data_IF_976225442755
#
_entry.id   IF_976225442755
#
_cell.length_a   1.000
_cell.length_b   1.000
_cell.length_c   1.000
_cell.angle_alpha   90.00
_cell.angle_beta   90.00
_cell.angle_gamma   90.00
#
_symmetry.space_group_name_H-M   'P 1'
#
loop_
_entity.id
_entity.type
_entity.pdbx_description
1 polymer ?
#
# COMPACT_ATOMS: atom_id res chain seq x y z
N UNK A 1 -6.87 17.80 -4.66
CA UNK A 1 -6.23 16.76 -3.58
C UNK A 1 -5.66 18.39 -2.53
N UNK A 2 -5.60 17.71 -1.04
CA UNK A 2 -5.91 18.73 -0.41
C UNK A 2 -3.72 19.23 -0.23
N UNK A 3 -3.79 20.50 0.28
CA UNK A 3 -2.18 21.03 -0.03
C UNK A 3 -2.05 20.44 1.16
N UNK A 4 -0.68 20.03 1.64
CA UNK A 4 0.09 19.06 2.20
C UNK A 4 1.42 19.62 2.30
N UNK A 5 2.30 19.20 3.54
CA UNK A 5 3.87 19.42 3.41
C UNK A 5 3.90 18.39 4.43
N UNK A 6 5.49 18.05 4.53
CA UNK A 6 5.85 16.67 5.63
C UNK A 6 7.45 17.85 5.93
N UNK A 7 7.31 18.08 7.33
CA UNK A 7 8.49 18.37 7.79
C UNK A 7 8.95 17.48 9.05
N UNK A 8 10.55 17.84 9.16
CA UNK A 8 11.28 16.96 9.78
C UNK A 8 11.25 17.49 11.58
N UNK A 9 11.19 17.29 12.50
CA UNK A 9 10.90 18.07 13.87
C UNK A 9 11.94 16.81 14.74
N UNK A 10 12.98 17.47 15.83
CA UNK A 10 13.23 17.11 16.71
C UNK A 10 12.41 17.07 17.82
N UNK A 11 11.29 15.13 18.19
CA UNK A 11 10.53 15.37 19.53
C UNK A 11 11.65 14.54 20.22
N UNK A 12 10.97 15.12 21.71
CA UNK A 12 11.40 14.93 22.83
C UNK A 12 10.59 14.12 23.62
N UNK A 13 11.04 13.70 24.84
CA UNK A 13 10.36 12.36 25.50
C UNK A 13 9.14 12.90 26.39
N UNK A 14 9.09 14.46 25.83
CA UNK A 14 7.62 14.94 26.91
C UNK A 14 6.36 14.71 25.98
N UNK A 15 6.93 14.66 24.57
CA UNK A 15 5.81 14.47 23.76
C UNK A 15 5.19 12.83 23.97
N UNK A 16 3.89 12.34 24.15
CA UNK A 16 3.29 11.14 24.65
C UNK A 16 3.54 9.97 23.94
N UNK A 17 3.21 10.12 22.67
CA UNK A 17 3.60 8.99 21.67
C UNK A 17 5.20 8.30 21.95
N UNK A 18 5.91 9.42 21.68
CA UNK A 18 7.79 9.71 22.08
C UNK A 18 7.88 8.87 23.44
N UNK A 19 7.15 9.28 24.50
CA UNK A 19 7.72 8.93 25.66
C UNK A 19 7.02 6.90 25.84
N UNK A 20 6.11 6.83 25.12
CA UNK A 20 5.50 5.57 25.37
C UNK A 20 6.55 4.37 24.31
N UNK A 21 7.94 5.12 23.58
CA UNK A 21 8.33 4.09 22.98
C UNK A 21 9.82 4.30 24.01
N UNK A 22 9.58 4.88 24.99
CA UNK A 22 11.27 4.36 25.86
C UNK A 22 12.34 5.28 25.85
N UNK A 23 11.92 5.75 24.48
CA UNK A 23 13.29 7.15 23.91
C UNK A 23 13.20 8.05 25.55
N UNK A 24 14.95 8.14 25.52
CA UNK A 24 15.18 9.24 26.93
C UNK A 24 16.24 10.69 25.96
N UNK A 25 15.73 10.80 24.79
CA UNK A 25 16.55 11.89 23.48
C UNK A 25 15.20 12.57 22.82
N UNK A 26 15.64 13.31 22.47
CA UNK A 26 14.79 13.94 21.20
C UNK A 26 15.04 12.96 20.03
N UNK A 27 14.23 13.05 19.30
CA UNK A 27 13.89 11.49 18.19
C UNK A 27 13.92 12.72 16.51
N UNK A 28 14.30 12.68 15.32
CA UNK A 28 13.72 12.93 14.17
C UNK A 28 12.96 12.21 13.96
N UNK A 29 11.71 13.02 13.61
CA UNK A 29 10.60 12.12 13.30
C UNK A 29 9.44 13.30 12.34
N UNK A 30 9.24 12.54 10.83
CA UNK A 30 8.64 13.18 9.68
C UNK A 30 7.05 13.50 10.38
N UNK A 31 6.81 14.94 10.25
CA UNK A 31 5.40 14.91 10.69
C UNK A 31 4.85 15.88 9.34
N UNK A 32 3.32 14.95 8.97
CA UNK A 32 2.66 15.33 7.56
C UNK A 32 1.45 16.12 8.35
N UNK A 33 1.48 17.08 7.72
CA UNK A 33 0.70 18.16 7.79
C UNK A 33 -0.42 18.42 6.47
N UNK A 34 -1.81 18.61 6.71
CA UNK A 34 -2.44 18.55 5.54
C UNK A 34 -3.82 19.43 6.14
N UNK A 35 -4.37 20.27 5.25
CA UNK A 35 -6.26 20.75 5.19
C UNK A 35 -5.72 21.77 5.94
N UNK A 36 -6.50 21.95 6.68
CA UNK A 36 -6.40 23.17 7.65
C UNK A 36 -5.29 23.59 8.60
N UNK A 37 -4.08 22.34 9.19
CA UNK A 37 -3.44 22.51 9.65
C UNK A 37 -1.96 22.72 8.71
N UNK A 38 -2.07 22.70 7.43
CA UNK A 38 -1.20 23.49 6.57
C UNK A 38 -1.47 24.66 6.10
N UNK A 39 -2.52 25.34 6.41
CA UNK A 39 -2.97 26.70 6.40
C UNK A 39 -2.48 27.16 7.42
N UNK A 40 -2.69 26.80 8.36
CA UNK A 40 -2.27 27.52 9.86
C UNK A 40 -0.63 27.39 9.33
N UNK A 41 0.05 26.67 9.54
CA UNK A 41 1.38 26.23 9.67
C UNK A 41 1.76 27.20 8.50
N UNK A 42 0.83 27.28 7.49
CA UNK A 42 1.48 28.74 6.33
C UNK A 42 1.53 30.24 7.04
N UNK A 43 0.65 29.92 7.72
CA UNK A 43 0.27 31.78 8.51
C UNK A 43 1.43 32.04 9.72
N UNK A 44 1.82 31.05 10.56
CA UNK A 44 1.95 30.79 11.65
C UNK A 44 2.98 30.38 12.09
N UNK A 45 3.76 29.07 11.23
CA UNK A 45 5.08 28.85 11.52
C UNK A 45 4.60 27.67 12.43
N UNK A 46 4.13 27.60 13.00
CA UNK A 46 3.74 26.98 14.37
C UNK A 46 2.99 25.23 13.70
N UNK A 47 3.02 24.37 14.57
CA UNK A 47 3.23 22.73 14.26
C UNK A 47 2.58 22.55 15.70
N UNK A 48 0.69 21.97 15.44
CA UNK A 48 0.65 21.11 16.22
C UNK A 48 1.00 19.52 16.14
N UNK A 49 1.58 18.99 16.81
CA UNK A 49 1.64 17.29 16.46
C UNK A 49 1.24 16.44 17.05
N UNK A 50 0.12 16.32 15.77
CA UNK A 50 -1.18 15.24 16.27
C UNK A 50 -0.68 13.75 16.12
N UNK A 51 -1.03 13.12 16.64
CA UNK A 51 -0.65 11.89 16.48
C UNK A 51 -0.91 11.09 15.09
N UNK A 52 -2.53 11.75 14.22
CA UNK A 52 -2.12 11.59 13.10
C UNK A 52 -1.15 12.04 12.01
N UNK A 53 -0.72 13.16 12.40
CA UNK A 53 0.63 13.78 11.61
C UNK A 53 1.81 13.09 11.69
N UNK A 54 2.03 12.59 12.65
CA UNK A 54 3.30 11.54 13.21
C UNK A 54 3.02 10.05 12.43
N UNK A 55 1.54 9.51 12.42
CA UNK A 55 1.19 8.08 11.63
C UNK A 55 2.07 8.88 10.01
N UNK A 56 1.20 9.55 9.90
CA UNK A 56 1.34 9.48 8.02
C UNK A 56 2.37 10.22 7.77
N UNK A 57 3.39 11.07 8.24
CA UNK A 57 5.45 11.23 8.21
C UNK A 57 5.62 9.85 8.36
N UNK A 58 5.21 9.46 9.24
CA UNK A 58 6.23 8.58 9.81
C UNK A 58 6.33 7.33 8.23
N UNK A 59 4.78 6.93 7.97
CA UNK A 59 4.73 5.98 7.21
C UNK A 59 4.76 6.50 5.81
N UNK A 60 4.92 7.49 5.19
CA UNK A 60 5.07 8.01 3.72
C UNK A 60 6.71 8.03 4.36
N UNK A 61 7.26 8.31 4.79
CA UNK A 61 9.09 8.88 4.67
C UNK A 61 9.37 7.57 5.91
N UNK A 62 9.33 5.89 6.07
CA UNK A 62 10.23 5.63 6.74
C UNK A 62 11.15 4.81 5.83
N UNK A 63 11.26 4.48 4.93
CA UNK A 63 12.29 4.58 4.37
C UNK A 63 13.80 5.89 4.06
N UNK A 64 13.13 7.31 4.05
CA UNK A 64 14.23 7.82 3.49
C UNK A 64 14.90 8.34 5.24
N UNK A 65 16.35 9.40 4.71
CA UNK A 65 17.03 9.85 5.59
C UNK A 65 16.72 10.71 6.12
N UNK A 66 16.45 10.66 7.87
CA UNK A 66 16.37 11.61 8.32
C UNK A 66 17.91 13.18 8.62
N UNK A 67 17.13 14.38 8.51
CA UNK A 67 17.95 15.33 8.25
C UNK A 67 19.07 15.24 9.92
N UNK A 68 20.16 14.90 9.32
CA UNK A 68 21.11 15.32 10.93
C UNK A 68 21.16 14.33 11.77
N UNK A 69 20.53 12.31 11.29
CA UNK A 69 20.50 11.61 12.01
C UNK A 69 20.97 10.06 11.05
N UNK A 70 21.57 9.31 11.56
CA UNK A 70 21.21 7.93 11.15
C UNK A 70 20.18 7.18 10.94
N UNK A 71 19.75 7.17 9.59
CA UNK A 71 18.93 6.25 8.63
C UNK A 71 18.68 4.95 9.62
N UNK A 72 19.32 4.16 9.67
CA UNK A 72 19.42 3.17 10.60
C UNK A 72 18.65 3.30 11.74
N UNK A 73 19.44 4.13 12.83
CA UNK A 73 18.60 4.14 14.08
C UNK A 73 17.13 5.01 14.02
N UNK A 74 16.72 5.74 13.06
CA UNK A 74 15.41 6.25 12.85
C UNK A 74 14.40 5.18 12.56
N UNK A 75 14.74 3.98 11.04
CA UNK A 75 15.00 3.02 11.06
C UNK A 75 13.95 1.91 12.33
N UNK A 76 14.95 1.24 12.59
CA UNK A 76 14.57 0.65 13.78
C UNK A 76 13.61 1.27 15.14
N UNK A 77 13.30 2.41 15.12
CA UNK A 77 12.71 2.87 16.43
C UNK A 77 11.11 2.70 15.48
N UNK A 78 10.85 3.17 14.19
CA UNK A 78 9.43 3.06 13.08
C UNK A 78 8.66 2.09 13.96
N UNK A 79 9.00 0.74 13.99
CA UNK A 79 8.42 -0.23 14.53
C UNK A 79 7.44 -0.04 15.75
N UNK A 80 8.20 0.00 16.85
CA UNK A 80 7.54 0.58 18.05
C UNK A 80 6.89 1.71 18.23
N UNK A 81 6.86 2.96 17.65
CA UNK A 81 6.40 4.06 17.15
C UNK A 81 4.87 4.04 16.56
N UNK A 82 5.05 2.72 15.28
CA UNK A 82 3.49 2.08 14.72
C UNK A 82 2.84 1.04 15.87
N UNK A 83 3.64 0.50 17.02
CA UNK A 83 2.76 -0.35 17.71
C UNK A 83 1.95 0.96 18.62
N UNK A 84 3.07 1.82 19.27
CA UNK A 84 2.12 2.74 19.95
C UNK A 84 1.08 3.47 19.50
N UNK A 85 1.68 4.15 18.49
CA UNK A 85 0.34 4.95 17.74
C UNK A 85 -1.19 3.64 17.34
N UNK A 86 -0.85 2.31 16.67
CA UNK A 86 -1.86 1.43 16.98
C UNK A 86 -2.64 1.23 18.09
N UNK A 87 -2.26 1.21 18.95
CA UNK A 87 -3.21 1.62 20.33
C UNK A 87 -3.53 2.58 20.42
N UNK A 88 -2.98 3.98 20.17
CA UNK A 88 -3.59 5.00 20.30
C UNK A 88 -4.81 5.23 19.72
N UNK A 89 -5.08 4.63 18.45
CA UNK A 89 -5.99 4.88 17.55
C UNK A 89 -7.32 3.50 17.57
N UNK A 90 -6.77 2.81 18.37
CA UNK A 90 -7.67 1.58 18.87
C UNK A 90 -7.53 0.30 17.63
N UNK A 91 -6.60 0.38 16.85
CA UNK A 91 -6.53 -0.26 15.62
C UNK A 91 -5.98 -1.67 16.14
N UNK A 92 -6.48 -2.75 15.36
CA UNK A 92 -6.32 -4.06 15.63
C UNK A 92 -4.88 -4.35 15.10
N UNK A 93 -3.84 -4.20 15.48
CA UNK A 93 -2.06 -4.26 15.48
C UNK A 93 -1.97 -3.04 13.68
N UNK A 94 -0.62 -3.31 13.94
CA UNK A 94 0.54 -2.31 12.90
C UNK A 94 -0.32 -2.67 11.25
N UNK A 95 -0.43 -3.76 10.84
CA UNK A 95 -0.63 -4.13 9.90
C UNK A 95 -1.90 -4.07 9.32
N UNK A 96 -3.29 -3.81 9.85
CA UNK A 96 -4.04 -2.92 9.72
C UNK A 96 -4.11 -1.21 10.21
N UNK A 97 -3.58 -0.97 10.81
CA UNK A 97 -3.43 0.20 10.37
C UNK A 97 -2.55 0.86 9.02
N UNK A 98 -1.51 0.08 8.90
CA UNK A 98 -0.76 0.33 8.09
C UNK A 98 -1.54 0.67 5.95
N UNK A 99 -2.79 -0.61 6.21
CA UNK A 99 -3.67 -0.56 5.27
C UNK A 99 -4.84 0.88 5.14
N UNK A 100 -5.15 1.06 6.32
CA UNK A 100 -6.38 1.96 6.74
C UNK A 100 -5.79 2.96 6.40
N UNK A 101 -4.16 3.73 6.26
CA UNK A 101 -3.43 5.10 6.21
C UNK A 101 -3.48 4.65 4.72
N UNK A 102 -2.95 3.87 4.25
CA UNK A 102 -2.90 3.84 2.55
C UNK A 102 -4.32 4.04 2.35
N UNK A 103 -5.23 3.40 2.21
CA UNK A 103 -6.75 3.60 2.30
C UNK A 103 -7.23 5.03 2.04
N UNK A 104 -6.62 5.93 3.38
CA UNK A 104 -6.41 7.37 3.64
C UNK A 104 -6.00 8.07 2.45
N UNK A 105 -4.77 8.10 2.53
CA UNK A 105 -3.90 8.54 1.37
C UNK A 105 -4.44 8.41 -0.47
N UNK A 106 -4.92 7.40 -0.42
CA UNK A 106 -5.69 6.92 -1.85
C UNK A 106 -6.86 8.09 -2.13
N UNK A 107 -7.93 7.89 -1.43
CA UNK A 107 -9.00 8.75 -1.27
C UNK A 107 -8.81 10.11 -0.88
N UNK A 108 -7.71 10.73 -0.25
CA UNK A 108 -7.22 12.22 -0.38
C UNK A 108 -6.42 12.97 -0.99
N UNK A 109 -5.25 11.87 -1.32
CA UNK A 109 -4.01 12.70 -2.24
C UNK A 109 -3.55 11.61 -3.87
N UNK A 110 -4.28 10.84 -3.69
CA UNK A 110 -4.07 9.78 -4.84
C UNK A 110 -3.27 8.55 -4.86
N UNK A 111 -3.41 7.55 -6.02
CA UNK A 111 -3.13 6.23 -5.22
C UNK A 111 -1.20 6.51 -5.13
N UNK A 112 -0.49 6.87 -5.97
CA UNK A 112 0.53 6.90 -5.65
C UNK A 112 1.31 7.08 -4.49
N UNK A 113 0.52 7.63 -3.27
CA UNK A 113 0.29 7.78 -1.89
C UNK A 113 0.30 7.06 -0.99
N UNK A 114 -0.54 6.22 -1.27
CA UNK A 114 -1.21 5.20 -1.21
C UNK A 114 0.22 3.68 -1.07
N UNK A 115 0.27 3.86 -2.66
CA UNK A 115 1.28 2.77 -3.08
C UNK A 115 2.31 3.12 -2.18
N UNK A 116 3.16 4.13 -1.88
CA UNK A 116 4.24 4.51 -0.86
C UNK A 116 4.04 4.05 0.22
N UNK A 117 2.79 4.42 0.95
CA UNK A 117 2.78 3.96 2.57
C UNK A 117 2.28 1.99 2.60
N UNK A 118 2.44 1.67 1.48
CA UNK A 118 1.99 -0.01 1.32
C UNK A 118 3.48 -0.33 1.24
N UNK A 119 4.37 0.35 0.04
CA UNK A 119 5.58 -0.58 0.02
C UNK A 119 6.78 -0.27 0.94
N UNK A 120 6.57 1.23 1.89
CA UNK A 120 7.31 1.22 3.30
C UNK A 120 6.71 0.44 4.29
N UNK A 121 5.39 -0.01 4.30
CA UNK A 121 4.63 -0.95 5.32
C UNK A 121 5.26 -2.34 4.91
N UNK A 122 6.08 -2.59 4.04
CA UNK A 122 6.40 -4.04 3.33
C UNK A 122 7.48 -4.25 3.70
N UNK A 123 8.58 -2.56 3.34
CA UNK A 123 9.94 -2.64 4.14
C UNK A 123 9.92 -3.02 5.54
N UNK A 124 9.44 -2.19 6.25
CA UNK A 124 9.48 -1.98 7.69
C UNK A 124 8.96 -3.69 8.08
N UNK A 125 7.91 -4.29 7.81
CA UNK A 125 7.32 -5.67 7.91
C UNK A 125 7.08 -6.86 6.87
N UNK A 126 7.89 -7.45 6.32
CA UNK A 126 7.79 -8.25 5.16
C UNK A 126 6.88 -9.12 5.34
N UNK A 127 6.59 -9.58 6.35
CA UNK A 127 5.43 -10.44 6.46
C UNK A 127 3.95 -10.30 7.08
N UNK A 128 3.70 -8.89 6.33
CA UNK A 128 2.68 -8.25 5.97
C UNK A 128 1.74 -8.73 5.06
N UNK A 129 0.29 -9.76 5.22
CA UNK A 129 0.06 -10.22 4.03
C UNK A 129 -1.54 -9.01 3.93
N UNK A 130 -2.10 -8.82 4.39
CA UNK A 130 -2.77 -7.90 4.02
C UNK A 130 -2.03 -6.47 3.10
N UNK A 131 -1.24 -6.31 3.59
CA UNK A 131 -0.54 -4.97 2.93
C UNK A 131 -0.01 -5.33 2.06
N UNK A 132 0.04 -6.55 1.78
CA UNK A 132 0.89 -7.41 0.10
C UNK A 132 -0.31 -7.10 -0.77
N UNK A 133 -1.25 -8.06 0.22
CA UNK A 133 -2.96 -8.29 -1.19
C UNK A 133 -3.10 -6.85 -1.37
N UNK A 134 -3.03 -5.68 -0.57
CA UNK A 134 -3.81 -4.56 -0.81
C UNK A 134 -2.63 -3.76 -2.20
N UNK A 135 -1.17 -4.16 -2.21
CA UNK A 135 -0.38 -3.26 -3.20
C UNK A 135 -0.37 -4.29 -4.24
N UNK A 136 -0.94 -5.45 -4.28
CA UNK A 136 -1.30 -6.10 -5.70
C UNK A 136 -2.41 -5.69 -6.01
N UNK A 137 -3.60 -5.32 -5.69
CA UNK A 137 -5.09 -4.39 -5.78
C UNK A 137 -4.69 -2.98 -6.23
N UNK A 138 -3.62 -2.38 -5.46
CA UNK A 138 -3.57 -1.35 -5.79
C UNK A 138 -2.27 -0.81 -7.33
N UNK A 139 -1.34 -1.73 -7.66
CA UNK A 139 -0.49 -2.04 -8.54
C UNK A 139 -1.60 -2.29 -9.75
N UNK A 140 -2.42 -3.25 -9.43
CA UNK A 140 -3.74 -3.01 -10.83
C UNK A 140 -4.27 -2.30 -10.95
N UNK A 141 -4.79 -1.75 -10.07
CA UNK A 141 -5.65 -0.41 -10.42
C UNK A 141 -5.14 0.45 -11.43
N UNK A 142 -3.39 0.77 -11.04
CA UNK A 142 -2.75 1.50 -11.51
C UNK A 142 -2.37 1.18 -13.12
N UNK A 143 -2.08 -0.23 -13.48
CA UNK A 143 -1.71 -0.73 -14.44
C UNK A 143 -3.04 -0.66 -15.89
N UNK A 144 -4.59 -0.82 -14.60
CA UNK A 144 -5.89 -0.79 -15.80
C UNK A 144 -5.83 0.74 -16.22
N UNK A 145 -4.68 1.57 -15.50
CA UNK A 145 -5.21 3.02 -16.13
C UNK A 145 -4.03 3.65 -16.55
N UNK A 146 -2.97 2.87 -16.53
CA UNK A 146 -1.38 3.46 -17.34
C UNK A 146 -1.45 2.99 -18.95
N UNK A 147 -0.78 3.81 -19.03
CA UNK A 147 -0.46 3.85 -21.02
C UNK A 147 0.30 2.43 -21.37
N UNK A 148 0.30 1.62 -22.27
CA UNK A 148 1.25 0.77 -22.66
C UNK A 148 2.60 0.19 -22.60
N UNK A 149 2.95 1.63 -22.55
CA UNK A 149 4.58 1.96 -21.81
C UNK A 149 4.87 2.00 -20.88
N UNK A 150 3.95 2.60 -19.58
CA UNK A 150 4.31 2.14 -18.50
C UNK A 150 3.47 1.09 -17.71
N UNK A 151 2.07 0.12 -18.48
CA UNK A 151 1.25 -0.91 -17.26
C UNK A 151 2.65 -1.91 -17.60
N UNK A 152 3.40 -2.32 -18.40
CA UNK A 152 3.92 -3.75 -17.80
C UNK A 152 5.20 -3.30 -16.29
N UNK A 153 5.50 -2.49 -16.29
CA UNK A 153 6.01 -1.98 -15.24
C UNK A 153 5.30 -2.48 -13.84
N UNK A 154 4.21 -2.02 -13.56
CA UNK A 154 3.01 -1.98 -12.49
C UNK A 154 2.79 -3.42 -12.85
N UNK A 155 2.29 -4.01 -13.47
CA UNK A 155 2.53 -5.69 -13.40
C UNK A 155 3.64 -6.37 -13.11
N UNK A 156 4.59 -6.19 -13.86
CA UNK A 156 5.86 -6.97 -13.34
C UNK A 156 6.07 -6.82 -11.69
N UNK A 157 6.11 -5.39 -11.43
CA UNK A 157 5.82 -5.26 -9.54
C UNK A 157 4.94 -5.96 -8.92
N UNK A 158 3.89 -6.04 -9.84
CA UNK A 158 2.20 -6.89 -9.02
C UNK A 158 2.40 -8.30 -8.71
N UNK A 159 3.38 -8.65 -9.71
CA UNK A 159 3.26 -10.23 -9.91
C UNK A 159 4.47 -10.50 -8.79
N UNK A 160 5.59 -9.51 -8.83
CA UNK A 160 6.52 -9.98 -7.39
C UNK A 160 5.67 -9.82 -6.39
N UNK A 161 4.94 -8.56 -6.02
CA UNK A 161 4.08 -8.82 -4.80
C UNK A 161 3.36 -9.74 -4.47
N UNK A 162 3.12 -10.64 -5.51
CA UNK A 162 2.10 -12.07 -5.45
C UNK A 162 2.54 -13.12 -4.92
N UNK A 163 4.02 -13.54 -5.88
CA UNK A 163 4.79 -14.25 -5.72
C UNK A 163 4.97 -14.45 -3.92
N UNK A 164 5.14 -13.52 -3.60
CA UNK A 164 5.41 -13.88 -2.06
C UNK A 164 4.24 -13.30 -1.24
N UNK A 165 3.31 -13.48 -1.58
CA UNK A 165 1.73 -13.65 -0.74
C UNK A 165 1.30 -14.77 -0.30
N UNK A 166 1.02 -14.87 1.14
CA UNK A 166 0.61 -16.54 1.90
C UNK A 166 -0.79 -16.53 1.44
N UNK A 167 -1.42 -16.73 0.20
CA UNK A 167 -2.75 -16.66 -0.30
C UNK A 167 -3.37 -17.02 0.98
N UNK A 168 -3.04 -18.37 1.39
CA UNK A 168 -3.71 -18.73 2.53
C UNK A 168 -4.48 -17.90 4.05
N UNK A 169 -3.72 -17.03 3.97
CA UNK A 169 -4.05 -16.17 4.94
C UNK A 169 -5.54 -15.23 4.77
N UNK A 170 -5.47 -15.11 3.30
CA UNK A 170 -6.44 -13.84 2.85
C UNK A 170 -7.84 -14.58 3.07
N UNK A 171 -8.46 -13.97 3.42
CA UNK A 171 -10.65 -14.01 3.08
C UNK A 171 -10.60 -14.70 1.46
N UNK A 172 -11.52 -15.85 1.43
CA UNK A 172 -11.99 -16.19 0.28
C UNK A 172 -11.66 -15.02 -1.06
N UNK A 173 -12.89 -13.82 -1.07
CA UNK A 173 -12.75 -12.68 -1.64
C UNK A 173 -11.44 -12.02 -2.36
N UNK A 174 -10.91 -11.58 -1.16
CA UNK A 174 -9.95 -10.96 -1.56
C UNK A 174 -8.66 -12.51 -2.38
N UNK A 175 -8.49 -13.24 -1.84
CA UNK A 175 -7.45 -14.17 -2.33
C UNK A 175 -8.36 -14.75 -4.06
N UNK A 176 -9.22 -14.96 -4.51
CA UNK A 176 -9.77 -14.93 -5.92
C UNK A 176 -9.11 -13.59 -6.69
N UNK A 177 -9.58 -12.34 -5.94
CA UNK A 177 -9.13 -11.34 -7.00
C UNK A 177 -7.75 -11.10 -7.15
N UNK A 178 -6.42 -11.83 -5.80
CA UNK A 178 -5.36 -11.13 -6.73
C UNK A 178 -4.77 -12.47 -7.41
N UNK A 179 -5.07 -13.70 -7.09
CA UNK A 179 -5.03 -14.59 -8.10
C UNK A 179 -5.56 -14.82 -9.84
N UNK A 180 -6.73 -14.04 -9.74
CA UNK A 180 -7.13 -13.66 -11.18
C UNK A 180 -6.22 -12.11 -11.66
N UNK A 181 -5.92 -11.23 -10.94
CA UNK A 181 -5.01 -10.37 -11.35
C UNK A 181 -3.74 -10.95 -11.56
N UNK A 182 -3.13 -12.42 -11.14
CA UNK A 182 -2.11 -12.65 -11.30
C UNK A 182 -1.96 -13.16 -12.46
N UNK A 183 -2.91 -14.35 -12.79
CA UNK A 183 -3.18 -14.89 -14.38
C UNK A 183 -3.00 -14.19 -15.14
N UNK A 184 -3.89 -12.79 -15.25
CA UNK A 184 -3.87 -11.70 -16.31
C UNK A 184 -2.80 -11.20 -17.04
N UNK A 185 -2.04 -10.68 -15.50
CA UNK A 185 -0.54 -10.05 -15.79
C UNK A 185 0.43 -10.91 -16.36
N UNK A 186 0.09 -12.67 -15.90
CA UNK A 186 1.14 -12.84 -16.72
C UNK A 186 1.04 -13.11 -18.19
N UNK A 187 -0.48 -13.58 -18.39
CA UNK A 187 -0.61 -13.40 -19.79
C UNK A 187 -0.42 -12.23 -20.35
N UNK A 188 -0.38 -11.01 -20.21
CA UNK A 188 0.53 -9.84 -20.56
C UNK A 188 1.92 -9.82 -20.52
N UNK A 189 2.47 -10.01 -19.39
CA UNK A 189 3.83 -9.94 -19.62
C UNK A 189 4.86 -10.75 -20.21
N UNK A 190 4.27 -12.78 -20.21
CA UNK A 190 5.18 -13.73 -19.59
C UNK A 190 4.31 -14.33 -21.32
N UNK A 191 3.01 -14.31 -21.52
CA UNK A 191 2.21 -14.56 -22.66
C UNK A 191 1.02 -15.67 -22.20
N UNK A 192 0.26 -16.33 -22.97
CA UNK A 192 -0.30 -17.01 -22.89
C UNK A 192 -0.55 -18.04 -22.34
N UNK A 193 0.88 -19.01 -22.83
CA UNK A 193 1.20 -20.30 -21.95
C UNK A 193 1.00 -20.34 -20.78
N UNK A 194 2.06 -19.68 -20.20
CA UNK A 194 2.22 -19.35 -18.84
C UNK A 194 1.20 -18.85 -18.01
N UNK A 195 0.27 -18.27 -18.17
CA UNK A 195 -1.28 -17.36 -18.00
C UNK A 195 -1.78 -18.80 -17.77
N UNK A 196 -1.93 -19.81 -18.45
CA UNK A 196 -2.71 -20.92 -18.46
C UNK A 196 -2.27 -21.83 -17.39
N UNK A 197 -0.88 -21.89 -17.71
CA UNK A 197 0.19 -23.32 -16.27
C UNK A 197 -0.82 -22.51 -15.02
N UNK A 198 -0.13 -21.21 -14.89
CA UNK A 198 -0.94 -20.36 -13.85
C UNK A 198 -2.31 -20.40 -13.56
N UNK A 199 -3.38 -20.75 -14.07
CA UNK A 199 -4.71 -20.03 -13.88
C UNK A 199 -4.82 -22.05 -13.42
N UNK A 200 -4.59 -22.98 -14.54
CA UNK A 200 -4.55 -24.43 -13.53
C UNK A 200 -4.40 -24.52 -12.06
N UNK A 201 -3.21 -24.41 -11.75
CA UNK A 201 -2.79 -24.02 -10.45
C UNK A 201 -4.11 -23.03 -9.10
N UNK A 202 -4.25 -21.47 -9.97
CA UNK A 202 -4.82 -21.31 -9.04
C UNK A 202 -5.98 -21.27 -9.22
N UNK A 203 -6.86 -22.08 -10.57
CA UNK A 203 -8.55 -22.20 -10.55
C UNK A 203 -9.53 -22.21 -9.36
N UNK A 204 -9.05 -23.03 -8.52
CA UNK A 204 -9.72 -23.47 -7.41
C UNK A 204 -9.69 -22.08 -6.24
N UNK A 205 -8.90 -21.49 -5.93
CA UNK A 205 -8.66 -20.33 -4.99
C UNK A 205 -9.59 -19.38 -6.07
N UNK A 206 -9.60 -18.76 -7.14
CA UNK A 206 -10.53 -18.21 -7.73
C UNK A 206 -11.79 -17.97 -7.84
N UNK A 207 -12.51 -19.69 -8.35
CA UNK A 207 -13.68 -20.07 -8.43
C UNK A 207 -14.35 -19.38 -6.46
N UNK A 208 -13.39 -19.48 -5.84
CA UNK A 208 -14.17 -19.76 -4.25
C UNK A 208 -14.28 -18.70 -3.64
N UNK A 209 -13.56 -17.63 -4.35
CA UNK A 209 -13.98 -16.35 -3.95
C UNK A 209 -15.09 -15.57 -4.32
N UNK A 210 -15.75 -16.03 -5.85
CA UNK A 210 -16.66 -15.24 -6.35
C UNK A 210 -17.79 -16.17 -7.32
N UNK A 211 -19.06 -15.32 -7.18
CA UNK A 211 -20.12 -16.24 -7.93
C UNK A 211 -19.97 -16.65 -9.44
N UNK A 212 -19.00 -16.47 -9.46
CA UNK A 212 -18.49 -17.21 -11.31
C UNK A 212 -18.50 -15.65 -12.02
N UNK A 213 -18.17 -14.09 -11.55
CA UNK A 213 -17.80 -13.16 -12.80
C UNK A 213 -16.26 -13.43 -13.33
N UNK A 214 -15.31 -13.40 -11.94
CA UNK A 214 -14.03 -13.48 -12.56
C UNK A 214 -13.68 -14.39 -13.39
N UNK A 215 -14.06 -15.51 -13.11
CA UNK A 215 -13.68 -16.78 -13.83
C UNK A 215 -14.34 -16.29 -15.39
N UNK A 216 -15.46 -15.96 -15.53
CA UNK A 216 -16.06 -15.45 -16.84
C UNK A 216 -15.80 -14.50 -17.26
N UNK A 217 -14.97 -13.38 -16.84
CA UNK A 217 -14.37 -12.22 -17.27
C UNK A 217 -12.87 -13.11 -17.44
N UNK A 218 -12.02 -13.89 -16.71
CA UNK A 218 -10.85 -14.59 -17.31
C UNK A 218 -10.62 -15.65 -18.57
N UNK A 219 -11.66 -16.03 -18.38
CA UNK A 219 -12.30 -17.41 -19.65
C UNK A 219 -12.12 -16.42 -20.89
N UNK A 220 -13.05 -15.56 -20.82
CA UNK A 220 -13.16 -14.37 -21.95
C UNK A 220 -12.18 -13.78 -22.07
N UNK A 221 -11.38 -13.23 -21.43
CA UNK A 221 -9.90 -12.51 -21.67
C UNK A 221 -8.85 -13.71 -21.92
N UNK A 222 -8.93 -14.62 -21.69
CA UNK A 222 -8.04 -15.80 -22.51
C UNK A 222 -8.01 -16.47 -23.77
N UNK A 223 -9.22 -16.23 -24.17
CA UNK A 223 -9.86 -16.43 -25.41
C UNK A 223 -9.86 -15.31 -26.08
N UNK A 224 -10.17 -13.94 -25.65
CA UNK A 224 -9.66 -12.94 -26.55
C UNK A 224 -8.92 -12.16 -26.98
N UNK A 225 -7.66 -12.44 -26.20
CA UNK A 225 -5.86 -12.17 -25.72
C UNK A 225 -5.41 -12.32 -27.22
N UNK A 226 -6.09 -12.25 -28.50
CA UNK A 226 -5.66 -11.99 -29.56
C UNK A 226 -6.07 -10.38 -29.77
N UNK A 227 -6.67 -9.86 -28.95
CA UNK A 227 -6.93 -8.53 -29.14
C UNK A 227 -6.47 -7.80 -28.39
N UNK A 228 -6.36 -6.39 -28.00
CA UNK A 228 -6.00 -6.20 -27.00
C UNK A 228 -6.68 -5.46 -26.11
N UNK A 229 -6.13 -5.05 -24.53
CA UNK A 229 -6.83 -4.30 -23.43
C UNK A 229 -7.91 -4.21 -23.50
N UNK A 230 -8.04 -3.13 -24.19
CA UNK A 230 -9.07 -1.67 -24.29
C UNK A 230 -10.51 -2.73 -24.33
N UNK A 231 -10.49 -3.97 -24.68
CA UNK A 231 -11.66 -4.36 -25.21
C UNK A 231 -12.43 -5.01 -24.26
N UNK A 232 -12.03 -5.24 -22.84
CA UNK A 232 -12.54 -5.59 -21.49
C UNK A 232 -13.06 -4.83 -20.65
N UNK A 233 -13.13 -3.58 -20.36
CA UNK A 233 -13.66 -2.61 -19.96
C UNK A 233 -15.08 -2.13 -19.89
N UNK A 234 -15.71 -3.00 -21.27
CA UNK A 234 -17.22 -3.15 -21.63
C UNK A 234 -18.04 -4.00 -20.93
N UNK A 235 -18.43 -3.79 -19.37
CA UNK A 235 -19.51 -4.00 -18.89
C UNK A 235 -19.59 -4.27 -17.10
N UNK A 236 -19.60 -2.96 -17.18
CA UNK A 236 -20.10 -3.01 -14.83
C UNK A 236 -20.89 -0.90 -15.01
N UNK A 237 -21.89 -1.52 -16.00
CA UNK A 237 -22.60 -0.25 -15.37
C UNK A 237 -24.10 -0.70 -15.45
#
# INVERSE_FOLDING_TARGET
MADHTTVWLPIGPVHPVIAATGTTSAVMVPVFIEGPEFEEFNETRQISISPKALLFGVLLHAREEPPGLDAVEFRGRVPTLLEVLARGFGVDGVERLVCDVAAHFRSHHGIDYGLTVLENGLALFPQFHLVRSDLVCALWGLAEKASEVERPAFLKRMLQAFAALERGRLSPGPRAFVCYAAVAATATINGLSDARELFAELSAEIRAGDEGELVKNLDNYLAREGLPWSALHVQLE
#
